data_IF_692805392418
#
_entry.id   IF_692805392418
#
_cell.length_a   1.000
_cell.length_b   1.000
_cell.length_c   1.000
_cell.angle_alpha   90.00
_cell.angle_beta   90.00
_cell.angle_gamma   90.00
#
_symmetry.space_group_name_H-M   'P 1'
#
loop_
_entity.id
_entity.type
_entity.pdbx_description
1 polymer ?
#
# COMPACT_ATOMS: atom_id res chain seq x y z
N UNK A 1 14.23 -34.88 26.31
CA UNK A 1 13.89 -36.63 25.65
C UNK A 1 12.61 -36.45 25.04
N UNK A 2 13.08 -37.41 23.49
CA UNK A 2 12.43 -37.36 22.24
C UNK A 2 11.02 -37.07 22.78
N UNK A 3 10.35 -36.78 21.80
CA UNK A 3 8.72 -36.74 20.67
C UNK A 3 8.95 -36.91 19.58
N UNK A 4 9.32 -38.19 19.20
CA UNK A 4 9.13 -38.84 17.48
C UNK A 4 8.40 -38.98 16.71
N UNK A 5 7.89 -37.94 15.50
CA UNK A 5 7.21 -38.02 14.37
C UNK A 5 7.44 -39.33 14.04
N UNK A 6 6.50 -40.00 13.80
CA UNK A 6 6.71 -41.17 13.25
C UNK A 6 5.91 -41.35 11.70
N UNK A 7 6.71 -41.48 10.79
CA UNK A 7 6.13 -41.60 9.36
C UNK A 7 4.57 -43.23 9.15
N UNK A 8 3.85 -42.84 8.72
CA UNK A 8 3.21 -43.91 7.93
C UNK A 8 1.66 -42.90 7.30
N UNK A 9 1.33 -43.28 6.06
CA UNK A 9 0.42 -43.18 5.46
C UNK A 9 0.61 -42.19 4.50
N UNK A 10 -0.20 -42.55 3.19
CA UNK A 10 -0.04 -41.65 1.84
C UNK A 10 -1.10 -39.98 2.03
N UNK A 11 -0.41 -39.40 2.24
CA UNK A 11 -1.16 -37.75 1.84
C UNK A 11 -0.86 -36.81 0.72
N UNK A 12 -1.97 -36.49 0.12
CA UNK A 12 -1.54 -35.47 -0.71
C UNK A 12 -0.83 -34.40 -0.72
N UNK A 13 0.21 -33.94 -1.80
CA UNK A 13 0.88 -32.84 -1.50
C UNK A 13 -0.42 -31.68 -1.64
N UNK A 14 -0.57 -31.23 -0.50
CA UNK A 14 -1.22 -30.06 -0.22
C UNK A 14 0.07 -29.38 -0.11
N UNK A 15 0.86 -28.58 -0.82
CA UNK A 15 1.64 -27.49 -1.30
C UNK A 15 0.75 -26.64 0.26
N UNK A 16 1.48 -26.39 1.17
CA UNK A 16 1.40 -25.21 2.06
C UNK A 16 2.06 -23.81 1.25
N UNK A 17 1.38 -23.19 0.60
CA UNK A 17 1.61 -22.41 0.88
C UNK A 17 2.11 -21.24 2.02
N UNK A 18 2.96 -21.63 2.44
CA UNK A 18 3.39 -20.46 3.63
C UNK A 18 3.44 -18.97 2.76
N UNK A 19 2.69 -17.86 3.20
CA UNK A 19 2.45 -16.74 3.29
C UNK A 19 3.84 -16.16 3.00
N UNK A 20 4.49 -15.87 2.02
CA UNK A 20 5.73 -15.44 2.47
C UNK A 20 6.15 -14.22 3.52
N UNK A 21 6.36 -14.50 4.04
CA UNK A 21 6.58 -12.99 5.07
C UNK A 21 7.54 -11.88 4.14
N UNK A 22 7.15 -10.93 3.93
CA UNK A 22 7.82 -9.81 3.44
C UNK A 22 9.05 -9.71 4.03
N UNK A 23 10.09 -9.78 3.59
CA UNK A 23 11.27 -9.53 4.03
C UNK A 23 11.98 -8.08 4.48
N UNK A 24 11.79 -7.51 5.28
CA UNK A 24 11.92 -6.36 6.05
C UNK A 24 13.66 -6.48 6.00
N UNK A 25 14.22 -5.18 5.01
CA UNK A 25 15.53 -5.34 4.99
C UNK A 25 15.97 -3.94 5.52
N UNK A 26 17.06 -3.81 6.52
CA UNK A 26 17.72 -2.56 7.09
C UNK A 26 18.33 -1.67 5.69
N UNK A 27 18.01 -0.74 4.94
CA UNK A 27 18.89 -0.23 4.18
C UNK A 27 19.99 0.78 4.68
N UNK A 28 20.80 1.22 4.89
CA UNK A 28 21.66 2.24 5.76
C UNK A 28 23.32 2.34 5.12
N UNK A 29 24.14 3.66 4.84
CA UNK A 29 25.03 3.46 4.61
C UNK A 29 26.32 3.20 5.40
N UNK A 30 26.06 3.66 6.68
CA UNK A 30 27.00 3.30 7.78
C UNK A 30 27.19 1.50 7.92
N UNK A 31 28.52 1.38 8.70
CA UNK A 31 29.04 0.48 8.70
C UNK A 31 28.50 -0.14 10.75
N UNK A 32 28.18 0.41 11.27
CA UNK A 32 28.22 0.92 12.65
C UNK A 32 27.11 -0.61 13.17
N UNK A 33 28.18 -1.32 14.28
CA UNK A 33 27.47 -2.29 14.73
C UNK A 33 27.19 -1.90 16.22
N UNK A 34 26.49 -3.05 16.41
CA UNK A 34 26.30 -3.02 18.52
C UNK A 34 27.38 -2.91 19.30
N UNK A 35 27.72 -1.74 19.92
CA UNK A 35 28.61 -1.30 21.07
C UNK A 35 29.37 -1.03 19.99
N UNK A 36 29.57 -0.08 18.71
CA UNK A 36 30.14 0.35 17.94
C UNK A 36 30.70 1.48 18.53
N UNK A 37 31.62 2.51 17.58
CA UNK A 37 31.97 3.87 18.30
C UNK A 37 31.28 4.47 16.79
N UNK A 38 31.00 5.99 17.41
CA UNK A 38 30.04 6.84 16.61
C UNK A 38 30.66 8.21 17.27
N UNK A 39 30.51 9.13 16.29
CA UNK A 39 30.76 10.41 16.27
C UNK A 39 29.56 11.28 16.78
N UNK A 40 29.53 11.67 18.05
CA UNK A 40 27.99 12.61 17.64
C UNK A 40 28.88 14.38 17.42
N UNK A 41 27.67 14.52 16.56
CA UNK A 41 27.62 16.20 15.80
C UNK A 41 26.57 16.75 16.15
N UNK A 42 26.96 17.53 17.47
CA UNK A 42 25.92 18.44 17.90
C UNK A 42 26.08 19.67 17.31
N UNK A 43 26.11 19.93 15.62
CA UNK A 43 26.65 20.90 15.12
C UNK A 43 25.62 21.81 14.15
N UNK A 44 23.99 21.38 14.70
CA UNK A 44 23.02 21.85 13.71
C UNK A 44 22.46 22.63 14.34
N UNK A 45 21.97 23.79 13.25
CA UNK A 45 21.08 25.17 13.85
C UNK A 45 19.65 24.39 13.40
N UNK A 46 18.33 25.11 13.71
CA UNK A 46 17.31 25.29 13.31
C UNK A 46 16.97 25.45 12.35
N UNK A 47 16.33 24.49 11.71
CA UNK A 47 16.17 23.96 10.28
C UNK A 47 17.02 23.69 8.81
N UNK A 48 18.11 23.29 9.78
CA UNK A 48 19.08 22.62 9.40
C UNK A 48 18.72 20.91 9.02
N UNK A 49 19.10 19.97 7.83
CA UNK A 49 18.91 18.95 8.23
C UNK A 49 20.08 17.69 7.75
N UNK A 50 20.03 16.91 8.71
CA UNK A 50 21.36 15.78 8.52
C UNK A 50 20.77 14.29 7.09
N UNK A 51 21.17 14.62 6.38
CA UNK A 51 20.65 13.65 5.16
C UNK A 51 21.53 12.55 5.21
N UNK A 52 20.60 11.19 4.80
CA UNK A 52 21.39 10.01 3.75
C UNK A 52 20.69 9.46 2.21
N UNK A 53 21.37 9.34 1.57
CA UNK A 53 21.30 8.65 0.44
C UNK A 53 21.34 7.42 0.52
N UNK A 54 20.01 6.81 0.17
CA UNK A 54 20.09 4.92 0.29
C UNK A 54 19.58 4.62 -1.26
N UNK A 55 19.49 3.06 -1.12
CA UNK A 55 18.71 2.93 -2.37
C UNK A 55 18.08 1.38 -2.09
N UNK A 56 17.36 1.46 -2.68
CA UNK A 56 16.45 0.28 -2.32
C UNK A 56 16.91 -0.89 -2.93
N UNK A 57 16.94 -2.15 -1.81
CA UNK A 57 17.12 -3.52 -2.71
C UNK A 57 16.06 -4.27 -3.38
N UNK A 58 15.40 -4.02 -3.45
CA UNK A 58 13.91 -4.68 -3.98
C UNK A 58 12.79 -3.47 -4.32
N UNK A 59 11.49 -4.21 -5.08
CA UNK A 59 10.67 -3.41 -5.40
C UNK A 59 9.67 -3.97 -3.61
N UNK A 60 9.53 -2.92 -3.21
CA UNK A 60 8.33 -2.26 -1.75
C UNK A 60 8.32 -1.31 -1.03
N UNK A 61 7.99 -1.23 0.09
CA UNK A 61 7.69 0.10 1.00
C UNK A 61 8.76 0.23 1.50
N UNK A 62 8.98 1.61 1.90
CA UNK A 62 9.82 1.46 3.19
C UNK A 62 8.24 1.74 4.34
N UNK A 63 8.95 0.72 5.47
CA UNK A 63 7.93 0.81 6.51
C UNK A 63 8.15 1.29 7.62
N UNK A 64 9.64 1.16 7.97
CA UNK A 64 10.40 2.28 9.00
C UNK A 64 11.62 3.59 8.77
N UNK A 65 11.84 4.18 9.99
CA UNK A 65 13.04 5.10 9.96
C UNK A 65 13.76 5.04 11.10
N UNK A 66 15.18 5.06 11.04
CA UNK A 66 15.73 4.49 12.15
C UNK A 66 16.80 5.49 12.35
N UNK A 67 16.88 6.36 13.29
CA UNK A 67 18.25 7.58 13.75
C UNK A 67 18.72 7.32 14.77
N UNK A 68 19.54 7.06 14.67
CA UNK A 68 20.91 6.94 16.15
C UNK A 68 21.17 8.53 16.60
N UNK A 69 20.46 8.67 17.78
CA UNK A 69 20.14 9.54 18.52
C UNK A 69 21.59 9.56 19.85
N UNK A 70 22.26 10.26 19.93
CA UNK A 70 23.48 10.53 21.13
C UNK A 70 23.79 11.75 21.34
N UNK A 71 24.06 11.94 23.17
CA UNK A 71 24.82 12.76 23.63
C UNK A 71 26.13 12.35 24.10
N UNK A 72 27.24 12.79 23.95
CA UNK A 72 28.68 12.51 24.31
C UNK A 72 28.61 11.92 25.61
N UNK A 73 28.05 12.26 26.48
CA UNK A 73 28.22 11.89 27.72
C UNK A 73 26.94 10.83 28.37
N UNK A 74 26.01 10.84 27.55
CA UNK A 74 24.63 10.10 27.66
C UNK A 74 23.26 10.37 28.51
N UNK A 75 22.55 10.26 28.69
CA UNK A 75 21.33 10.40 29.64
C UNK A 75 20.65 12.14 29.72
N UNK A 76 20.97 12.79 28.24
CA UNK A 76 20.28 13.94 27.76
C UNK A 76 19.01 13.70 27.67
N UNK A 77 17.90 14.25 28.31
CA UNK A 77 16.72 14.66 28.13
C UNK A 77 16.06 14.16 26.59
N UNK A 78 14.92 13.58 26.31
CA UNK A 78 14.36 13.42 25.15
C UNK A 78 14.21 14.88 24.24
N UNK A 79 14.49 14.89 23.01
CA UNK A 79 14.14 16.21 22.47
C UNK A 79 12.60 15.87 21.30
N UNK A 80 12.43 16.98 20.82
CA UNK A 80 11.08 16.92 19.78
C UNK A 80 11.89 17.88 18.71
N UNK A 81 12.06 17.31 17.70
CA UNK A 81 12.86 17.86 16.28
C UNK A 81 11.89 17.95 15.30
N UNK A 82 11.88 18.68 14.16
CA UNK A 82 10.84 19.37 13.28
C UNK A 82 10.06 18.44 12.77
N UNK A 83 10.59 17.75 11.47
CA UNK A 83 10.37 16.84 11.07
C UNK A 83 11.91 15.54 10.17
N UNK A 84 10.92 14.65 9.96
CA UNK A 84 11.95 13.48 9.60
C UNK A 84 11.18 13.65 7.71
N UNK A 85 12.01 13.84 6.68
CA UNK A 85 11.61 13.77 5.37
C UNK A 85 12.25 12.73 4.61
N UNK A 86 11.18 11.91 3.94
CA UNK A 86 11.71 11.52 2.64
C UNK A 86 11.77 11.68 1.31
N UNK A 87 12.65 11.99 0.52
CA UNK A 87 12.85 12.60 -0.64
C UNK A 87 13.14 11.43 -2.07
N UNK A 88 12.71 11.42 -3.19
CA UNK A 88 12.84 11.15 -4.07
C UNK A 88 14.48 11.00 -4.37
N UNK A 89 15.51 10.54 -5.17
CA UNK A 89 16.53 10.50 -5.82
C UNK A 89 16.61 11.69 -6.37
N UNK A 90 17.92 12.15 -6.60
CA UNK A 90 18.12 13.81 -7.26
C UNK A 90 19.50 13.68 -8.00
N UNK A 91 19.90 15.10 -8.12
CA UNK A 91 21.81 15.16 -8.08
C UNK A 91 22.22 15.54 -6.82
N UNK A 92 23.09 14.93 -6.35
CA UNK A 92 23.95 14.68 -4.95
C UNK A 92 24.76 16.01 -5.23
N UNK A 93 24.62 16.91 -3.84
CA UNK A 93 23.58 16.56 -3.02
C UNK A 93 22.17 17.48 -2.73
N UNK A 94 21.78 17.66 -3.95
CA UNK A 94 20.67 17.98 -4.40
C UNK A 94 19.12 17.04 -4.32
N UNK A 95 18.56 16.54 -3.38
CA UNK A 95 17.36 15.61 -3.39
C UNK A 95 16.54 16.32 -4.15
N UNK A 96 15.58 15.08 -4.63
CA UNK A 96 14.39 15.65 -5.82
C UNK A 96 12.94 15.85 -4.87
N UNK A 97 12.21 15.79 -5.14
CA UNK A 97 10.83 16.11 -4.38
C UNK A 97 10.75 15.02 -2.90
N UNK A 98 9.55 16.21 -2.10
CA UNK A 98 9.46 15.16 -1.35
C UNK A 98 8.48 13.92 -1.47
N UNK A 99 8.60 12.78 -1.20
CA UNK A 99 8.31 11.66 -0.98
C UNK A 99 7.01 11.70 -0.07
N UNK A 100 7.45 12.05 1.13
CA UNK A 100 6.72 12.00 2.85
C UNK A 100 7.17 12.58 3.31
N UNK A 101 6.44 12.91 4.76
CA UNK A 101 7.33 13.36 5.43
C UNK A 101 6.58 13.12 6.91
N UNK A 102 7.34 12.74 7.90
CA UNK A 102 6.90 12.48 9.39
C UNK A 102 7.08 13.76 10.45
N UNK A 103 6.54 14.37 11.34
CA UNK A 103 6.14 15.73 11.52
C UNK A 103 6.60 15.42 13.24
N UNK A 104 7.41 15.99 13.61
CA UNK A 104 7.69 16.09 15.48
C UNK A 104 8.20 14.68 15.68
N UNK A 105 9.47 14.30 15.33
CA UNK A 105 9.55 12.61 15.99
C UNK A 105 10.25 13.00 16.94
N UNK A 106 9.97 12.41 18.73
CA UNK A 106 10.37 12.40 19.56
C UNK A 106 11.78 11.58 19.50
N UNK A 107 13.28 11.85 19.74
CA UNK A 107 14.37 11.49 20.19
C UNK A 107 14.88 11.15 21.31
N UNK A 108 14.85 9.84 21.77
CA UNK A 108 15.44 9.29 23.06
C UNK A 108 16.98 9.07 23.29
N UNK A 109 17.82 9.79 24.00
CA UNK A 109 19.29 9.72 23.80
C UNK A 109 19.60 8.12 24.25
N UNK A 110 20.90 8.01 23.13
CA UNK A 110 21.63 6.56 23.61
C UNK A 110 21.46 5.43 22.72
N UNK A 111 20.45 5.81 21.63
CA UNK A 111 20.63 4.64 21.17
C UNK A 111 19.77 5.05 19.57
N UNK A 112 19.41 3.58 19.00
CA UNK A 112 18.60 3.81 17.22
C UNK A 112 17.18 4.20 17.70
N UNK A 113 16.46 5.20 17.68
CA UNK A 113 15.59 5.69 17.32
C UNK A 113 14.97 4.76 16.09
N UNK A 114 13.63 3.98 16.23
CA UNK A 114 13.05 3.84 15.33
C UNK A 114 11.30 4.31 15.02
N UNK A 115 11.16 4.56 14.08
CA UNK A 115 9.66 5.76 13.17
C UNK A 115 8.72 4.20 12.36
N UNK A 116 8.07 3.53 12.65
CA UNK A 116 7.07 2.77 12.06
C UNK A 116 5.65 3.45 11.64
N UNK A 117 5.28 5.12 12.28
CA UNK A 117 3.99 5.19 11.98
C UNK A 117 4.36 7.02 11.76
N UNK A 118 3.88 7.48 10.75
CA UNK A 118 3.58 9.04 10.34
C UNK A 118 2.89 9.89 11.44
N UNK A 119 1.97 9.35 12.67
CA UNK A 119 1.31 10.03 13.26
C UNK A 119 1.85 9.36 14.99
N UNK A 120 1.87 10.38 15.85
CA UNK A 120 1.37 10.06 17.23
C UNK A 120 0.65 8.78 17.77
N UNK A 121 -0.29 8.76 17.74
CA UNK A 121 -1.59 8.03 17.91
C UNK A 121 -1.04 6.36 17.08
N UNK A 122 0.15 6.16 16.65
CA UNK A 122 0.37 5.25 15.97
C UNK A 122 -0.59 4.48 14.69
N UNK A 123 -1.82 5.75 14.23
CA UNK A 123 -2.83 4.86 13.40
C UNK A 123 -2.41 5.00 12.27
N UNK A 124 -1.52 5.45 11.58
CA UNK A 124 -0.54 5.63 10.19
C UNK A 124 0.27 5.26 10.07
N UNK A 125 0.59 4.28 9.69
CA UNK A 125 1.84 3.17 8.85
C UNK A 125 2.74 3.94 8.18
N UNK A 126 3.99 4.03 8.24
CA UNK A 126 4.74 4.53 7.31
C UNK A 126 4.55 2.85 5.98
N UNK A 127 4.27 3.65 4.60
CA UNK A 127 4.48 3.00 3.84
C UNK A 127 4.72 4.08 2.08
N UNK A 128 6.41 3.59 2.27
CA UNK A 128 6.44 4.95 0.82
C UNK A 128 6.84 3.69 -0.10
N UNK A 129 6.34 4.14 -0.94
CA UNK A 129 6.60 2.99 -2.78
C UNK A 129 8.06 3.12 -2.91
N UNK A 130 8.64 1.81 -3.03
CA UNK A 130 10.29 2.08 -3.63
C UNK A 130 10.07 0.63 -4.75
N UNK A 131 11.39 0.99 -5.87
CA UNK A 131 11.31 0.14 -6.57
C UNK A 131 13.18 -0.55 -6.70
N UNK A 132 13.47 -1.28 -7.20
CA UNK A 132 14.47 -2.42 -6.97
C UNK A 132 15.60 -1.33 -7.75
N UNK A 133 16.98 -0.78 -7.07
CA UNK A 133 17.83 -0.27 -7.46
C UNK A 133 16.94 1.38 -7.34
N UNK A 134 15.78 2.15 -6.88
CA UNK A 134 15.82 3.24 -6.95
C UNK A 134 16.63 4.20 -4.93
N UNK A 135 17.18 4.93 -5.68
CA UNK A 135 17.75 5.77 -4.74
C UNK A 135 16.69 7.15 -4.10
N UNK A 136 16.91 7.02 -3.07
CA UNK A 136 15.93 7.86 -2.12
C UNK A 136 16.70 8.74 -1.47
N UNK A 137 16.16 9.54 -0.75
CA UNK A 137 16.90 10.35 0.69
C UNK A 137 15.76 10.11 1.78
N UNK A 138 17.16 10.29 3.01
CA UNK A 138 16.10 10.09 4.22
C UNK A 138 16.64 11.16 5.20
N UNK A 139 16.25 12.87 5.15
CA UNK A 139 16.75 13.54 6.49
C UNK A 139 16.14 14.22 7.90
N UNK A 140 16.48 13.94 8.73
CA UNK A 140 15.62 14.66 9.73
C UNK A 140 16.22 16.28 9.76
N UNK A 141 15.10 17.02 9.94
CA UNK A 141 15.27 18.49 10.06
C UNK A 141 15.09 18.25 11.93
N UNK A 142 16.27 19.43 12.26
CA UNK A 142 16.53 20.04 12.91
C UNK A 142 15.34 21.45 13.80
N UNK A 143 14.24 21.52 14.75
CA UNK A 143 14.17 22.48 15.07
C UNK A 143 14.58 22.77 16.22
N UNK A 144 15.60 22.03 16.93
CA UNK A 144 16.54 22.73 18.63
C UNK A 144 17.93 23.27 17.99
N UNK A 145 18.33 24.40 18.17
CA UNK A 145 19.51 24.68 17.90
C UNK A 145 20.38 23.47 19.10
N UNK A 146 21.03 22.86 18.38
CA UNK A 146 22.37 21.97 19.23
C UNK A 146 24.02 22.20 19.59
N UNK A 147 24.54 23.24 18.09
CA UNK A 147 25.24 23.34 17.78
C UNK A 147 26.60 24.34 18.49
N UNK A 148 27.42 23.37 19.13
CA UNK A 148 28.47 23.55 19.83
C UNK A 148 28.08 23.52 21.46
N UNK A 149 26.93 22.87 21.15
CA UNK A 149 26.61 22.10 23.23
C UNK A 149 26.87 20.90 23.03
N UNK A 150 28.28 20.37 23.95
CA UNK A 150 29.04 19.10 24.21
C UNK A 150 28.00 18.19 24.87
N UNK A 151 26.87 18.69 25.73
CA UNK A 151 25.87 18.19 26.38
C UNK A 151 24.73 17.85 25.58
N UNK A 152 24.36 18.06 24.68
CA UNK A 152 22.83 18.18 23.94
C UNK A 152 23.07 16.83 22.96
N UNK A 153 22.66 15.71 22.87
CA UNK A 153 22.10 14.81 21.92
C UNK A 153 22.14 15.27 20.48
N UNK A 154 22.34 14.44 19.68
CA UNK A 154 22.29 14.91 18.25
C UNK A 154 22.60 13.59 17.23
N UNK A 155 21.71 13.34 15.91
CA UNK A 155 22.91 12.86 15.29
C UNK A 155 24.45 12.33 15.04
N UNK A 156 24.64 10.90 15.20
CA UNK A 156 25.91 10.72 14.79
C UNK A 156 26.50 9.95 13.38
N UNK A 157 27.88 9.70 13.20
CA UNK A 157 28.12 8.73 12.70
C UNK A 157 28.92 7.86 12.84
N UNK A 158 29.34 7.15 12.01
CA UNK A 158 30.36 6.08 12.30
C UNK A 158 31.74 6.98 12.49
N UNK A 159 32.78 5.63 12.34
CA UNK A 159 34.30 6.46 12.36
C UNK A 159 35.06 5.70 11.79
N UNK A 160 34.47 5.20 10.09
CA UNK A 160 35.26 4.46 9.85
C UNK A 160 35.50 5.06 8.23
N UNK A 161 34.68 6.05 8.30
CA UNK A 161 35.13 7.16 6.68
C UNK A 161 34.02 7.28 5.96
N UNK A 162 33.99 8.69 5.75
CA UNK A 162 32.08 9.34 4.70
C UNK A 162 32.43 8.85 3.97
N UNK A 163 31.62 8.31 3.28
CA UNK A 163 31.37 7.46 1.98
C UNK A 163 31.05 8.79 1.10
N UNK A 164 31.43 8.52 -0.22
CA UNK A 164 31.51 9.81 -1.03
C UNK A 164 30.22 9.81 -1.61
N UNK A 165 28.94 11.11 -2.05
CA UNK A 165 28.25 11.12 -2.10
C UNK A 165 26.58 10.37 -1.65
N UNK A 166 27.07 10.03 -0.72
CA UNK A 166 25.83 9.44 0.58
C UNK A 166 25.81 9.93 1.79
N UNK A 167 26.30 11.23 2.34
CA UNK A 167 26.00 11.84 3.21
C UNK A 167 25.61 13.75 2.84
N UNK A 168 24.63 13.75 3.55
CA UNK A 168 24.32 15.78 2.86
C UNK A 168 23.89 16.31 4.02
N UNK A 169 24.57 17.51 4.00
CA UNK A 169 23.48 18.48 5.35
C UNK A 169 22.72 19.86 4.60
N UNK A 170 21.61 19.83 4.89
CA UNK A 170 20.88 21.03 4.28
C UNK A 170 21.34 22.52 5.58
N UNK A 171 22.33 22.71 5.03
CA UNK A 171 23.12 24.15 5.90
C UNK A 171 22.01 25.59 5.42
N UNK A 172 22.26 26.20 6.97
CA UNK A 172 20.61 26.96 6.84
C UNK A 172 19.39 26.78 6.49
N UNK A 173 18.85 25.71 6.41
CA UNK A 173 18.09 25.04 5.78
C UNK A 173 17.11 25.76 4.50
N UNK A 174 18.74 25.85 3.70
CA UNK A 174 18.37 26.16 1.83
C UNK A 174 19.23 25.84 1.06
N UNK A 175 20.65 25.60 1.78
CA UNK A 175 21.78 25.19 0.52
C UNK A 175 21.90 23.35 1.39
N UNK A 176 22.19 22.64 0.00
CA UNK A 176 22.58 21.31 0.15
C UNK A 176 23.77 21.18 -0.05
N UNK A 177 24.34 20.23 0.81
CA UNK A 177 25.83 20.72 0.88
C UNK A 177 26.81 18.68 1.23
N UNK A 178 27.49 18.07 0.75
CA UNK A 178 28.62 17.13 0.86
C UNK A 178 28.73 17.24 2.52
N UNK A 179 28.29 16.30 3.26
CA UNK A 179 28.45 16.74 4.64
C UNK A 179 29.95 16.37 4.41
N UNK A 180 30.34 15.36 4.19
CA UNK A 180 32.10 14.76 4.36
C UNK A 180 32.76 16.10 4.29
N UNK A 181 32.76 16.86 3.08
CA UNK A 181 33.06 17.99 2.31
C UNK A 181 33.28 19.15 3.52
N UNK A 182 32.07 18.88 4.93
CA UNK A 182 31.96 20.04 6.05
C UNK A 182 32.55 19.08 7.04
N UNK A 183 33.33 18.31 7.20
CA UNK A 183 33.96 17.76 7.72
C UNK A 183 33.41 16.43 8.86
N UNK A 184 32.07 16.30 8.58
CA UNK A 184 31.71 15.16 8.75
C UNK A 184 33.12 13.84 8.41
N UNK A 185 33.46 12.96 9.46
CA UNK A 185 34.22 11.84 9.53
C UNK A 185 34.01 11.16 9.04
N UNK A 186 32.50 10.26 8.90
CA UNK A 186 31.70 8.92 8.76
C UNK A 186 30.48 9.07 8.01
N UNK A 187 29.69 8.43 7.99
CA UNK A 187 28.82 7.88 7.62
C UNK A 187 27.44 7.88 8.62
N UNK A 188 26.56 9.33 7.74
CA UNK A 188 24.98 9.67 9.55
C UNK A 188 24.62 7.61 9.23
N UNK A 189 24.70 7.66 10.89
CA UNK A 189 23.82 6.71 11.12
C UNK A 189 22.20 6.79 10.93
N UNK A 190 21.39 7.11 10.16
CA UNK A 190 20.18 7.10 9.53
C UNK A 190 19.74 5.91 8.46
N UNK A 191 18.74 5.59 8.51
CA UNK A 191 18.62 4.55 8.09
C UNK A 191 16.96 3.69 7.93
N UNK A 192 16.86 3.54 6.62
CA UNK A 192 15.54 2.92 6.68
C UNK A 192 15.21 1.14 6.30
N UNK A 193 14.27 1.03 7.21
CA UNK A 193 13.85 -0.17 6.80
C UNK A 193 12.62 -0.51 5.94
N UNK A 194 12.75 -1.14 4.81
CA UNK A 194 12.28 -1.64 3.45
C UNK A 194 11.85 -2.78 3.52
N UNK A 195 10.25 -2.88 3.31
CA UNK A 195 10.05 -4.22 3.01
C UNK A 195 9.87 -4.77 1.55
N UNK A 196 11.25 -5.41 1.37
CA UNK A 196 10.63 -6.78 0.22
C UNK A 196 9.53 -7.02 0.13
N UNK A 197 8.93 -7.06 -0.87
CA UNK A 197 7.88 -8.10 -1.36
C UNK A 197 6.45 -7.32 -0.70
N UNK A 198 6.39 -5.50 -0.52
CA UNK A 198 5.12 -5.30 -0.42
C UNK A 198 3.99 -6.23 -0.93
N UNK A 199 2.62 -5.27 -1.09
CA UNK A 199 1.50 -6.11 -1.38
C UNK A 199 1.84 -6.27 -3.19
N UNK A 200 1.73 -7.69 -3.18
CA UNK A 200 2.07 -7.75 -4.75
C UNK A 200 1.43 -7.28 -5.97
N UNK A 201 1.78 -7.00 -6.22
CA UNK A 201 1.06 -5.73 -7.33
C UNK A 201 1.03 -6.70 -9.07
N UNK A 202 -0.17 -6.83 -9.88
CA UNK A 202 -0.52 -7.52 -10.89
C UNK A 202 -1.72 -6.51 -11.50
N UNK A 203 -2.33 -7.47 -13.05
CA UNK A 203 -3.04 -6.81 -13.24
C UNK A 203 -4.47 -6.90 -12.43
N UNK A 204 -5.55 -5.67 -12.64
CA UNK A 204 -6.71 -5.94 -12.15
C UNK A 204 -7.83 -5.73 -13.33
N UNK A 205 -9.24 -7.03 -13.23
CA UNK A 205 -10.03 -6.55 -14.08
C UNK A 205 -11.45 -5.55 -13.69
N UNK A 206 -11.40 -4.47 -14.27
CA UNK A 206 -12.58 -4.09 -13.52
C UNK A 206 -13.99 -4.46 -14.00
N UNK A 207 -14.86 -3.91 -13.51
CA UNK A 207 -15.84 -4.08 -13.81
C UNK A 207 -16.39 -3.54 -14.80
N UNK A 208 -16.30 -2.79 -15.87
CA UNK A 208 -16.50 -2.33 -17.01
C UNK A 208 -15.64 -3.23 -18.14
N UNK A 209 -15.04 -4.20 -17.62
CA UNK A 209 -14.21 -5.34 -18.72
C UNK A 209 -13.21 -4.26 -18.85
N UNK A 210 -12.47 -2.93 -18.46
CA UNK A 210 -11.08 -2.63 -18.14
C UNK A 210 -10.31 -3.73 -17.43
N UNK A 211 -8.94 -3.48 -18.15
CA UNK A 211 -7.80 -4.18 -17.30
C UNK A 211 -6.71 -2.71 -16.61
N UNK A 212 -6.31 -2.81 -15.87
CA UNK A 212 -5.05 -2.11 -14.79
C UNK A 212 -4.08 -2.86 -14.78
N UNK A 213 -2.62 -2.21 -14.58
CA UNK A 213 -1.80 -3.18 -14.45
C UNK A 213 -1.01 -2.30 -13.34
N UNK A 214 -0.34 -2.84 -11.98
CA UNK A 214 0.40 -2.54 -11.67
C UNK A 214 -0.20 -1.90 -10.10
N UNK A 215 -1.61 -2.89 -9.91
CA UNK A 215 -2.17 -2.55 -8.45
C UNK A 215 -2.39 -3.60 -7.65
N UNK A 216 -2.43 -3.38 -6.13
CA UNK A 216 -2.62 -4.45 -5.26
C UNK A 216 -3.99 -5.22 -5.36
N UNK A 217 -3.70 -6.39 -4.51
CA UNK A 217 -4.96 -7.03 -4.51
C UNK A 217 -6.22 -5.84 -3.27
N UNK A 218 -5.56 -5.36 -2.62
CA UNK A 218 -6.54 -4.38 -1.97
C UNK A 218 -6.81 -3.41 -2.88
N UNK A 219 -6.32 -2.78 -3.95
CA UNK A 219 -6.79 -1.61 -4.75
C UNK A 219 -7.72 -2.48 -5.83
N UNK A 220 -7.69 -3.53 -5.66
CA UNK A 220 -8.81 -4.28 -6.68
C UNK A 220 -9.79 -4.84 -6.01
N UNK A 221 -10.22 -4.67 -4.67
CA UNK A 221 -11.32 -4.37 -3.94
C UNK A 221 -11.84 -3.23 -3.58
N UNK A 222 -11.12 -2.24 -3.53
CA UNK A 222 -11.45 -1.25 -3.90
C UNK A 222 -12.20 -0.38 -4.87
N UNK A 223 -11.89 -0.83 -6.16
CA UNK A 223 -12.67 -0.30 -7.36
C UNK A 223 -13.81 -1.52 -7.63
N UNK A 224 -13.81 -3.09 -7.35
CA UNK A 224 -14.74 -3.42 -6.93
C UNK A 224 -14.28 -4.62 -8.29
N UNK A 225 -12.76 -5.00 -8.35
CA UNK A 225 -12.45 -5.37 -9.80
C UNK A 225 -11.74 -6.98 -9.73
N UNK A 226 -11.14 -7.91 -10.01
CA UNK A 226 -10.83 -8.61 -10.02
C UNK A 226 -9.55 -9.36 -9.80
N UNK A 227 -8.44 -9.22 -9.13
CA UNK A 227 -6.80 -9.32 -9.21
C UNK A 227 -6.82 -11.07 -9.72
N UNK A 228 -5.76 -10.65 -10.92
CA UNK A 228 -5.45 -11.73 -11.63
C UNK A 228 -4.08 -12.53 -10.80
N UNK A 229 -3.78 -11.49 -9.70
CA UNK A 229 -2.44 -12.57 -8.85
C UNK A 229 -1.25 -11.47 -9.08
N UNK A 230 -0.28 -12.15 -8.48
CA UNK A 230 0.83 -11.30 -8.22
C UNK A 230 1.98 -11.31 -10.03
N UNK A 231 2.28 -9.83 -10.41
CA UNK A 231 3.15 -10.32 -11.49
C UNK A 231 2.69 -10.32 -13.12
N UNK A 232 1.15 -10.56 -12.79
CA UNK A 232 0.03 -10.49 -13.89
C UNK A 232 0.14 -9.37 -14.27
N UNK A 233 -0.10 -9.29 -15.64
CA UNK A 233 0.01 -8.36 -17.03
C UNK A 233 -1.37 -7.97 -17.91
N UNK A 234 -1.50 -7.14 -18.20
CA UNK A 234 -3.07 -6.63 -18.95
C UNK A 234 -2.61 -7.10 -20.20
N UNK A 235 -1.40 -7.26 -20.78
CA UNK A 235 -0.93 -7.84 -22.18
C UNK A 235 -1.06 -9.53 -21.95
N UNK A 236 -1.00 -10.34 -21.14
CA UNK A 236 -1.13 -11.51 -21.23
C UNK A 236 -2.82 -11.65 -20.44
N UNK A 237 -3.35 -10.87 -19.67
CA UNK A 237 -4.83 -11.50 -18.44
C UNK A 237 -5.62 -10.92 -19.82
N UNK A 238 -6.89 -11.93 -20.08
CA UNK A 238 -7.69 -11.42 -20.91
C UNK A 238 -8.98 -11.35 -19.56
N UNK A 239 -9.43 -10.29 -19.63
CA UNK A 239 -10.93 -10.31 -18.23
C UNK A 239 -12.00 -11.15 -19.04
N UNK A 240 -12.21 -12.26 -19.06
CA UNK A 240 -12.93 -12.78 -19.75
C UNK A 240 -14.15 -12.86 -18.41
N UNK A 241 -15.69 -12.82 -18.87
CA UNK A 241 -16.79 -12.94 -17.82
C UNK A 241 -18.03 -14.32 -18.71
N UNK A 242 -19.01 -14.02 -17.97
CA UNK A 242 -19.70 -14.53 -18.22
C UNK A 242 -20.72 -14.03 -19.26
N UNK A 243 -20.75 -14.10 -20.58
CA UNK A 243 -21.94 -13.19 -21.13
C UNK A 243 -23.16 -14.38 -21.34
N UNK A 244 -24.29 -13.39 -20.82
CA UNK A 244 -25.87 -13.96 -21.17
C UNK A 244 -26.01 -13.82 -22.73
N UNK A 245 -26.46 -14.40 -23.51
CA UNK A 245 -27.07 -14.05 -24.58
C UNK A 245 -28.28 -14.43 -24.65
N UNK A 246 -29.42 -13.27 -24.63
CA UNK A 246 -30.93 -13.63 -24.17
C UNK A 246 -31.74 -14.15 -25.69
N UNK A 247 -31.28 -14.13 -26.69
CA UNK A 247 -31.32 -14.43 -27.99
C UNK A 247 -31.57 -15.85 -27.87
N UNK A 248 -30.52 -16.97 -27.66
CA UNK A 248 -30.40 -18.26 -27.52
C UNK A 248 -30.29 -18.75 -26.46
N UNK A 249 -30.25 -17.82 -25.08
CA UNK A 249 -30.40 -18.51 -24.07
C UNK A 249 -28.69 -19.01 -23.61
N UNK A 250 -28.05 -18.70 -24.43
CA UNK A 250 -26.39 -19.02 -24.22
C UNK A 250 -25.78 -18.63 -23.28
N UNK A 251 -25.02 -19.15 -22.62
CA UNK A 251 -24.34 -18.63 -21.83
C UNK A 251 -22.47 -19.31 -22.13
N UNK A 252 -21.71 -18.12 -22.66
CA UNK A 252 -20.51 -18.02 -22.74
C UNK A 252 -19.30 -17.15 -22.30
N UNK A 253 -18.02 -17.50 -22.20
CA UNK A 253 -17.10 -16.56 -21.71
C UNK A 253 -16.40 -15.53 -22.71
N UNK A 254 -16.67 -14.23 -22.42
CA UNK A 254 -16.41 -13.48 -23.82
C UNK A 254 -15.74 -12.04 -22.75
N UNK A 255 -15.16 -11.12 -23.13
CA UNK A 255 -14.81 -9.85 -22.87
C UNK A 255 -16.17 -9.29 -22.92
N UNK A 256 -15.83 -7.96 -22.33
CA UNK A 256 -17.19 -7.21 -21.81
C UNK A 256 -17.52 -6.86 -23.65
N UNK A 257 -16.34 -6.40 -24.14
CA UNK A 257 -16.99 -5.36 -25.94
C UNK A 257 -17.26 -7.14 -26.38
N UNK A 258 -16.85 -7.71 -26.91
CA UNK A 258 -17.30 -9.14 -27.53
C UNK A 258 -18.96 -9.85 -26.90
N UNK A 259 -19.28 -9.81 -25.49
CA UNK A 259 -20.56 -10.06 -25.18
C UNK A 259 -21.66 -8.81 -25.87
N UNK A 260 -21.00 -7.64 -25.20
CA UNK A 260 -21.32 -6.50 -26.10
C UNK A 260 -22.04 -6.50 -27.48
N UNK A 261 -20.95 -7.06 -28.54
CA UNK A 261 -21.26 -6.89 -29.73
C UNK A 261 -22.29 -8.51 -30.34
N UNK A 262 -22.36 -8.90 -29.45
CA UNK A 262 -23.17 -10.28 -29.49
C UNK A 262 -24.92 -10.28 -29.16
N UNK A 263 -24.88 -8.89 -28.60
CA UNK A 263 -26.21 -8.56 -27.88
C UNK A 263 -26.78 -9.05 -26.85
N UNK A 264 -25.42 -9.80 -26.29
CA UNK A 264 -25.56 -10.54 -24.41
C UNK A 264 -25.15 -9.41 -23.30
N UNK A 265 -25.33 -9.69 -22.18
CA UNK A 265 -25.30 -9.01 -20.57
C UNK A 265 -24.13 -9.81 -20.22
N UNK A 266 -22.81 -8.67 -20.16
CA UNK A 266 -22.00 -9.44 -19.22
C UNK A 266 -22.24 -8.51 -17.72
N UNK A 267 -21.43 -10.59 -17.33
CA UNK A 267 -21.83 -10.65 -15.57
C UNK A 267 -20.45 -9.58 -14.76
N UNK A 268 -19.90 -9.64 -15.20
CA UNK A 268 -18.39 -9.25 -14.66
C UNK A 268 -17.41 -9.90 -15.08
N UNK A 269 -16.12 -9.59 -14.78
CA UNK A 269 -14.85 -10.78 -14.68
C UNK A 269 -14.65 -11.23 -14.02
N UNK A 270 -13.82 -12.77 -14.35
CA UNK A 270 -14.26 -13.93 -13.29
C UNK A 270 -15.13 -14.46 -13.35
N UNK A 271 -16.66 -14.24 -13.93
CA UNK A 271 -17.86 -14.86 -13.75
C UNK A 271 -17.99 -16.35 -14.61
N UNK A 272 -18.15 -17.22 -13.61
CA UNK A 272 -18.69 -18.21 -14.56
C UNK A 272 -19.98 -18.70 -15.11
N UNK A 273 -21.09 -18.50 -14.11
CA UNK A 273 -22.25 -18.24 -14.52
C UNK A 273 -22.74 -17.53 -15.02
N UNK A 274 -23.67 -17.57 -16.24
CA UNK A 274 -24.86 -16.52 -16.62
C UNK A 274 -26.19 -16.76 -16.25
N UNK A 275 -26.22 -16.94 -14.41
CA UNK A 275 -27.26 -16.95 -14.23
C UNK A 275 -28.21 -15.62 -14.31
N UNK A 276 -28.82 -15.64 -15.30
CA UNK A 276 -29.61 -15.22 -16.20
C UNK A 276 -30.38 -13.39 -14.62
N UNK A 277 -29.77 -12.49 -14.88
CA UNK A 277 -29.87 -11.36 -13.93
C UNK A 277 -31.51 -11.66 -13.93
N UNK A 278 -31.95 -12.02 -12.03
CA UNK A 278 -33.07 -12.42 -12.62
C UNK A 278 -33.50 -11.40 -11.75
N UNK A 279 -34.37 -10.38 -12.22
CA UNK A 279 -33.98 -8.83 -11.13
C UNK A 279 -35.45 -9.11 -10.79
N UNK A 280 -36.43 -10.39 -10.56
CA UNK A 280 -37.43 -10.57 -9.69
C UNK A 280 -36.49 -11.48 -8.60
N UNK A 281 -35.91 -11.88 -8.23
CA UNK A 281 -34.96 -12.70 -7.46
C UNK A 281 -34.03 -12.07 -6.22
N UNK A 282 -34.73 -11.70 -5.87
CA UNK A 282 -34.68 -10.22 -4.72
C UNK A 282 -34.22 -10.60 -2.79
N UNK A 283 -34.64 -12.06 -2.85
CA UNK A 283 -34.79 -12.77 -1.39
C UNK A 283 -33.98 -13.88 -1.47
N UNK A 284 -33.05 -14.43 -0.24
CA UNK A 284 -32.50 -15.83 -0.54
C UNK A 284 -33.57 -17.03 0.03
N UNK A 285 -33.60 -17.96 -0.93
CA UNK A 285 -32.55 -18.27 -1.60
C UNK A 285 -32.56 -18.05 -3.06
N UNK A 286 -31.24 -17.88 -3.75
CA UNK A 286 -31.35 -16.71 -4.84
C UNK A 286 -31.13 -17.99 -5.95
N UNK A 287 -31.64 -17.93 -7.40
CA UNK A 287 -32.35 -18.93 -8.22
C UNK A 287 -33.58 -19.60 -8.26
N UNK A 288 -34.73 -18.87 -7.22
CA UNK A 288 -35.68 -19.35 -6.78
C UNK A 288 -36.55 -18.50 -6.35
N UNK A 289 -37.43 -18.22 -7.60
CA UNK A 289 -38.41 -16.77 -7.55
C UNK A 289 -39.86 -17.86 -6.45
N UNK A 290 -39.88 -16.95 -5.11
CA UNK A 290 -40.88 -17.45 -4.24
C UNK A 290 -41.51 -15.77 -3.52
N UNK A 291 -42.37 -16.33 -2.55
CA UNK A 291 -42.73 -15.06 -1.88
C UNK A 291 -41.79 -14.01 -0.99
N UNK A 292 -41.10 -14.67 -0.91
CA UNK A 292 -39.51 -13.84 -0.26
C UNK A 292 -39.20 -12.29 -1.04
N UNK A 293 -39.43 -12.92 -2.55
CA UNK A 293 -39.29 -11.86 -3.68
C UNK A 293 -40.41 -10.94 -3.49
N UNK A 294 -41.10 -11.06 -3.64
CA UNK A 294 -42.47 -10.43 -3.51
C UNK A 294 -42.18 -9.57 -2.50
N UNK A 295 -42.04 -10.11 -1.21
CA UNK A 295 -42.38 -9.11 -0.41
C UNK A 295 -41.26 -8.20 -0.08
N UNK A 296 -39.49 -8.68 -0.71
CA UNK A 296 -38.72 -7.15 -1.02
C UNK A 296 -38.65 -6.72 -1.92
N UNK A 297 -39.27 -7.26 -2.81
CA UNK A 297 -39.73 -5.64 -4.14
C UNK A 297 -41.13 -4.90 -3.26
N UNK A 298 -41.96 -5.58 -2.24
CA UNK A 298 -43.13 -4.37 -1.56
C UNK A 298 -42.19 -3.24 -0.76
N UNK A 299 -41.10 -3.73 0.01
CA UNK A 299 -40.09 -3.26 0.78
C UNK A 299 -39.58 -1.99 0.48
N UNK A 300 -38.88 -2.57 -1.01
CA UNK A 300 -38.79 -1.41 -1.73
C UNK A 300 -39.00 -0.44 -2.32
N UNK A 301 -40.44 -1.23 -3.07
CA UNK A 301 -41.31 -0.16 -3.66
C UNK A 301 -41.90 1.15 -2.14
N UNK A 302 -42.17 0.36 -0.99
CA UNK A 302 -42.50 1.27 -0.04
C UNK A 302 -41.83 2.38 0.47
N UNK A 303 -40.39 1.87 0.31
CA UNK A 303 -39.16 2.76 0.57
C UNK A 303 -38.81 3.92 -0.13
N UNK A 304 -39.65 4.02 -1.26
CA UNK A 304 -39.71 4.40 -2.80
C UNK A 304 -37.92 4.64 -3.28
N UNK A 305 -37.33 3.26 -2.74
CA UNK A 305 -36.06 2.76 -3.46
C UNK A 305 -36.36 3.00 -4.58
N UNK A 306 -35.29 3.34 -5.54
CA UNK A 306 -35.14 3.47 -7.08
C UNK A 306 -34.83 2.48 -7.72
N UNK A 307 -34.49 1.43 -6.81
CA UNK A 307 -34.38 0.05 -7.67
C UNK A 307 -35.73 -0.63 -7.99
N UNK A 308 -36.59 0.45 -6.99
CA UNK A 308 -38.21 0.07 -7.42
C UNK A 308 -39.23 0.73 -8.44
N UNK A 309 -38.40 1.88 -9.08
CA UNK A 309 -39.00 2.38 -10.21
C UNK A 309 -38.75 1.77 -11.28
N UNK A 310 -39.04 1.09 -12.15
CA UNK A 310 -39.39 0.19 -12.74
C UNK A 310 -39.92 0.40 -14.30
N UNK A 311 -40.35 1.27 -14.32
CA UNK A 311 -41.08 1.76 -15.50
C UNK A 311 -41.77 3.67 -15.39
N UNK A 312 -41.66 4.48 -16.45
CA UNK A 312 -41.94 5.18 -17.30
C UNK A 312 -43.26 5.78 -16.32
N UNK A 313 -42.82 7.22 -16.42
CA UNK A 313 -42.37 7.97 -15.85
C UNK A 313 -41.07 7.59 -14.35
N UNK A 314 -40.01 7.66 -14.94
CA UNK A 314 -38.73 7.98 -13.97
C UNK A 314 -39.22 8.41 -12.58
N UNK A 315 -38.93 8.22 -11.28
CA UNK A 315 -39.14 8.71 -10.12
C UNK A 315 -40.72 9.24 -10.03
N UNK A 316 -41.58 7.91 -9.98
CA UNK A 316 -42.65 8.37 -9.44
C UNK A 316 -42.64 6.70 -9.40
N UNK A 317 -43.30 6.27 -8.11
CA UNK A 317 -44.00 5.40 -7.61
C UNK A 317 -45.26 4.73 -7.88
N UNK A 318 -45.54 4.00 -9.10
CA UNK A 318 -47.11 3.67 -9.48
C UNK A 318 -47.29 2.30 -9.64
N UNK A 319 -48.82 2.46 -10.12
CA UNK A 319 -48.87 0.51 -10.54
C UNK A 319 -48.08 -0.50 -11.74
N UNK A 320 -47.40 0.79 -12.58
CA UNK A 320 -46.86 0.10 -13.55
C UNK A 320 -45.50 -0.31 -13.34
N UNK A 321 -44.97 0.17 -11.94
CA UNK A 321 -43.61 -0.60 -11.69
C UNK A 321 -44.07 -2.09 -10.73
N UNK A 322 -44.87 -1.89 -10.76
CA UNK A 322 -45.52 -3.18 -9.88
C UNK A 322 -45.92 -4.03 -10.69
N UNK A 323 -46.60 -3.94 -12.35
CA UNK A 323 -46.67 -4.48 -13.51
C UNK A 323 -45.59 -4.96 -14.08
N UNK A 324 -44.08 -4.21 -13.91
CA UNK A 324 -43.29 -4.55 -14.63
C UNK A 324 -42.57 -5.74 -13.74
N UNK A 325 -42.38 -5.19 -12.38
CA UNK A 325 -42.19 -6.49 -11.47
C UNK A 325 -42.55 -7.85 -11.76
N UNK A 326 -44.22 -7.59 -11.57
CA UNK A 326 -45.41 -8.68 -11.97
C UNK A 326 -44.93 -9.72 -13.09
N UNK A 327 -44.38 -8.84 -14.44
CA UNK A 327 -44.50 -9.10 -15.80
C UNK A 327 -42.86 -9.90 -15.39
N UNK A 328 -41.76 -9.32 -14.89
CA UNK A 328 -40.65 -10.27 -14.47
C UNK A 328 -40.23 -11.21 -13.66
N UNK A 329 -41.36 -11.37 -12.66
CA UNK A 329 -41.65 -12.51 -12.46
C UNK A 329 -42.20 -13.24 -12.74
N UNK A 330 -43.49 -13.32 -13.35
CA UNK A 330 -44.18 -14.20 -14.06
C UNK A 330 -43.30 -14.68 -15.60
N UNK A 331 -41.98 -14.09 -16.17
CA UNK A 331 -41.31 -14.49 -17.05
C UNK A 331 -40.22 -15.69 -16.49
N UNK A 332 -40.24 -15.93 -15.21
CA UNK A 332 -39.43 -17.05 -14.51
C UNK A 332 -37.72 -16.50 -14.52
N UNK A 333 -37.46 -17.06 -13.77
CA UNK A 333 -35.66 -17.53 -13.72
C UNK A 333 -35.73 -18.58 -14.52
N UNK A 334 -34.31 -18.52 -15.63
CA UNK A 334 -33.87 -20.02 -16.07
C UNK A 334 -33.25 -21.01 -14.86
#
# INVERSE_FOLDING_TARGET
>A
MNMRCLLGGLALWGACGGVALADEVTVKNDSLVNGGTVAVCPCFVEGEQAAVWLTSPCNGNIVAIQIFWKSQFGGAPQTLEQAILVYEGGSFPNPGAIKDELLGPVLTDGGLNEYRFKDENQTIPISIPVTAGEEFVVSLEFFNDNAGDIFAASVVSDTDGCQPGKNAVKVNGTTWSNACSLGVSGDWVIRAVVECGGDPTGSVCLPEGGCVDGLTEGDAIALGGVFNGPGSTCGTTACLGACYIPSTGGCLQFDAGTCSAVGGVWQGPGTTDCTAPCPADLAEPSGVLNIFDIQAYIGLYNAHDPAADLAAPSGTFNIFDIQAYIALYNKGCP
#
